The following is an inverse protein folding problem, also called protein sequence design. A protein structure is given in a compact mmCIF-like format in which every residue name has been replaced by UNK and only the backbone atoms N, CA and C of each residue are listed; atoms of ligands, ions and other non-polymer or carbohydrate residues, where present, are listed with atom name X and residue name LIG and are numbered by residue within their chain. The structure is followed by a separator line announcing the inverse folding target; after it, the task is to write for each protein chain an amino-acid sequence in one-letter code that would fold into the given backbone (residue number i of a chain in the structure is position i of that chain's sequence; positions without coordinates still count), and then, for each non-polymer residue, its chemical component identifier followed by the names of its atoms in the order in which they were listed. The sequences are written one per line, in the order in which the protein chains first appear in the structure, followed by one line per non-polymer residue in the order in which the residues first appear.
data_IF_893703412387
#
_entry.id   IF_893703412387
#
_cell.length_a   1.000
_cell.length_b   1.000
_cell.length_c   1.000
_cell.angle_alpha   90.00
_cell.angle_beta   90.00
_cell.angle_gamma   90.00
#
_symmetry.space_group_name_H-M   'P 1'
#
loop_
_entity.id
_entity.type
_entity.pdbx_description
1 polymer ?
#
# COMPACT_ATOMS: atom_id res chain seq x y z
N UNK A 1 -0.15 16.07 -1.31
CA UNK A 1 1.05 15.50 -0.43
C UNK A 1 0.26 16.68 1.10
N UNK A 2 -1.03 15.61 1.24
CA UNK A 2 -1.22 16.32 2.43
C UNK A 2 -1.71 15.07 3.83
N UNK A 3 -1.75 14.40 3.70
CA UNK A 3 -2.95 12.89 4.30
C UNK A 3 -1.25 12.34 4.82
N UNK A 4 -0.26 12.05 3.80
CA UNK A 4 0.90 11.29 4.88
C UNK A 4 1.70 12.60 6.26
N UNK A 5 1.05 13.96 6.37
CA UNK A 5 1.57 14.47 7.26
C UNK A 5 0.62 14.26 8.28
N UNK A 6 -1.00 14.07 8.47
CA UNK A 6 -1.94 13.91 9.44
C UNK A 6 -1.55 12.50 10.25
N UNK A 7 -1.00 11.89 9.55
CA UNK A 7 -0.48 10.38 10.18
C UNK A 7 0.78 10.71 11.33
N UNK A 8 1.53 11.72 11.00
CA UNK A 8 2.50 12.62 12.50
C UNK A 8 1.70 12.99 13.56
N UNK A 9 0.71 13.30 13.40
CA UNK A 9 0.37 13.81 14.72
C UNK A 9 -1.06 12.87 15.17
N UNK A 10 -1.62 12.13 15.15
CA UNK A 10 -3.15 11.46 15.26
C UNK A 10 -2.89 10.36 16.06
N UNK A 11 -3.51 10.32 17.72
CA UNK A 11 -3.84 9.51 18.09
C UNK A 11 -3.96 8.05 17.67
N UNK A 12 -4.09 7.63 16.34
CA UNK A 12 -4.42 6.46 15.96
C UNK A 12 -2.59 6.20 15.35
N UNK A 13 -2.70 4.75 15.26
CA UNK A 13 -1.95 4.17 14.62
C UNK A 13 -2.45 3.49 13.52
N UNK A 14 -2.67 4.34 12.21
CA UNK A 14 -2.84 3.47 10.92
C UNK A 14 -2.06 2.20 10.32
N UNK A 15 -2.45 1.45 10.21
CA UNK A 15 -1.84 0.05 9.35
C UNK A 15 -1.87 0.73 7.97
N UNK A 16 -0.71 0.91 7.05
CA UNK A 16 -0.83 1.49 5.54
C UNK A 16 0.18 0.39 5.04
N UNK A 17 -0.72 0.19 4.09
CA UNK A 17 -0.60 -0.64 2.85
C UNK A 17 0.07 0.02 1.56
N UNK A 18 0.82 -0.40 1.02
CA UNK A 18 1.29 0.31 -0.21
C UNK A 18 1.43 -0.94 -1.17
N UNK A 19 0.43 -0.66 -2.34
CA UNK A 19 0.04 -1.65 -3.49
C UNK A 19 1.00 -1.27 -4.49
N UNK A 20 1.89 -1.36 -4.70
CA UNK A 20 3.64 -1.29 -5.86
C UNK A 20 2.87 -1.77 -7.19
N UNK A 21 3.10 -1.07 -8.15
CA UNK A 21 3.19 -1.54 -9.43
C UNK A 21 3.88 -2.42 -9.67
N UNK A 22 3.03 -3.72 -10.72
CA UNK A 22 3.83 -4.98 -11.25
C UNK A 22 5.05 -4.16 -12.34
N UNK A 23 6.02 -5.51 -12.66
CA UNK A 23 7.03 -4.48 -13.35
C UNK A 23 6.94 -4.47 -14.85
N UNK A 24 7.28 -3.55 -15.32
CA UNK A 24 6.60 -3.11 -16.63
C UNK A 24 6.69 -3.96 -17.68
N UNK A 25 7.20 -5.13 -17.67
CA UNK A 25 6.83 -6.56 -18.71
C UNK A 25 5.80 -7.20 -17.95
N UNK A 26 5.34 -7.48 -17.13
CA UNK A 26 3.99 -7.81 -15.92
C UNK A 26 2.80 -6.45 -16.84
N UNK A 27 3.24 -5.48 -17.00
CA UNK A 27 2.23 -4.66 -17.08
C UNK A 27 1.58 -4.50 -18.57
N UNK A 28 2.69 -4.95 -18.72
CA UNK A 28 2.59 -4.96 -21.01
C UNK A 28 1.45 -5.72 -21.03
N UNK A 29 1.72 -7.30 -20.51
CA UNK A 29 0.84 -8.19 -20.50
C UNK A 29 -0.82 -7.94 -20.23
N UNK A 30 -0.63 -7.08 -18.57
CA UNK A 30 -2.07 -6.78 -18.54
C UNK A 30 -2.65 -5.97 -18.99
N UNK A 31 -1.96 -4.77 -19.60
CA UNK A 31 -1.91 -3.40 -19.72
C UNK A 31 -1.79 -3.36 -21.37
N UNK A 32 -2.41 -3.61 -22.12
CA UNK A 32 -2.10 -4.38 -23.38
C UNK A 32 -2.54 -2.90 -24.44
N UNK A 33 -3.31 -2.69 -23.74
CA UNK A 33 -3.91 -1.27 -24.65
C UNK A 33 -2.60 0.41 -24.23
N UNK A 34 -2.35 0.35 -23.46
CA UNK A 34 -1.32 1.38 -22.63
C UNK A 34 -0.32 1.58 -23.51
N UNK A 35 0.49 2.71 -23.36
CA UNK A 35 1.74 2.46 -24.31
C UNK A 35 2.88 2.70 -23.81
N UNK A 36 3.65 1.94 -23.39
CA UNK A 36 5.55 1.89 -22.93
C UNK A 36 5.56 3.37 -22.64
N UNK A 37 5.26 4.08 -22.59
CA UNK A 37 6.13 5.35 -21.86
C UNK A 37 4.83 5.18 -20.66
N UNK A 38 3.96 5.39 -20.77
CA UNK A 38 3.03 5.59 -19.39
C UNK A 38 3.18 3.95 -18.75
N UNK A 39 3.63 2.95 -18.90
CA UNK A 39 4.11 1.78 -18.05
C UNK A 39 5.17 2.21 -17.09
N UNK A 40 6.05 2.61 -18.18
CA UNK A 40 7.57 2.87 -17.72
C UNK A 40 7.49 4.11 -16.12
N UNK A 41 6.53 4.87 -16.35
CA UNK A 41 6.10 6.44 -15.81
C UNK A 41 5.63 5.72 -14.60
N UNK A 42 4.24 4.99 -14.80
CA UNK A 42 3.77 4.37 -13.49
C UNK A 42 4.48 3.49 -13.03
N UNK A 43 5.30 2.32 -13.20
CA UNK A 43 6.94 1.53 -12.36
C UNK A 43 8.06 2.84 -12.24
N UNK A 44 8.43 3.55 -13.00
CA UNK A 44 8.97 4.59 -11.96
C UNK A 44 8.20 5.33 -10.60
N UNK A 45 6.89 5.78 -11.09
CA UNK A 45 6.32 6.30 -9.89
C UNK A 45 6.05 5.67 -8.40
N UNK A 46 6.17 4.39 -9.35
CA UNK A 46 5.73 3.12 -7.99
C UNK A 46 7.36 3.27 -7.15
N UNK A 47 8.57 3.21 -7.73
CA UNK A 47 9.63 2.95 -7.20
C UNK A 47 9.70 4.16 -6.47
N UNK A 48 10.01 5.42 -7.22
CA UNK A 48 9.62 6.90 -6.73
C UNK A 48 8.86 7.14 -5.16
N UNK A 49 8.34 6.57 -4.87
CA UNK A 49 6.91 6.55 -4.16
C UNK A 49 7.52 5.34 -3.24
N UNK A 50 8.24 4.44 -3.16
CA UNK A 50 8.44 3.25 -2.34
C UNK A 50 10.04 4.06 -1.83
N UNK A 51 10.76 4.43 -2.94
CA UNK A 51 12.14 4.92 -2.10
C UNK A 51 11.76 5.86 -1.37
N UNK A 52 11.15 7.15 -0.95
CA UNK A 52 10.44 8.26 -0.39
C UNK A 52 10.06 8.07 0.39
N UNK A 53 8.67 6.97 0.61
CA UNK A 53 8.12 6.59 2.07
C UNK A 53 7.87 5.31 2.56
N UNK A 54 8.82 4.25 1.69
CA UNK A 54 8.92 2.64 2.24
C UNK A 54 8.79 2.64 3.65
N UNK A 55 9.51 3.27 4.46
CA UNK A 55 9.77 3.64 5.97
C UNK A 55 7.98 3.99 6.84
N UNK A 56 7.47 3.98 5.84
CA UNK A 56 6.03 4.32 6.42
C UNK A 56 5.06 3.17 6.40
N UNK A 57 5.44 2.20 5.25
CA UNK A 57 4.34 1.23 4.96
C UNK A 57 4.42 0.01 5.79
N UNK A 58 3.66 -0.49 6.20
CA UNK A 58 3.62 -1.80 7.43
C UNK A 58 3.59 -3.19 6.62
N UNK A 59 3.08 -2.78 5.05
CA UNK A 59 2.83 -4.08 4.36
C UNK A 59 2.90 -3.60 3.19
N UNK A 60 3.65 -4.19 2.06
CA UNK A 60 3.75 -4.07 0.88
C UNK A 60 3.55 -5.41 -0.28
N UNK A 61 2.70 -4.89 -1.34
CA UNK A 61 2.18 -6.18 -2.05
C UNK A 61 2.08 -5.41 -3.76
N UNK A 62 2.89 -6.38 -4.48
CA UNK A 62 3.23 -6.53 -5.20
C UNK A 62 1.68 -6.65 -6.52
N UNK A 63 1.05 -5.63 -7.42
CA UNK A 63 -0.61 -5.97 -7.61
C UNK A 63 -0.15 -7.09 -9.13
N UNK A 64 0.22 -8.08 -9.51
CA UNK A 64 0.43 -9.07 -10.25
C UNK A 64 -0.51 -9.54 -10.17
N UNK A 65 -0.99 -10.21 -9.63
CA UNK A 65 -2.46 -10.90 -9.30
C UNK A 65 -3.62 -9.82 -8.33
N UNK A 66 -4.64 -9.62 -9.00
CA UNK A 66 -5.78 -9.44 -8.25
C UNK A 66 -6.74 -10.19 -7.14
N UNK A 67 -6.46 -11.00 -7.42
CA UNK A 67 -7.04 -12.30 -6.38
C UNK A 67 -5.92 -12.30 -4.91
N UNK A 68 -4.75 -12.77 -5.54
CA UNK A 68 -3.32 -12.95 -4.24
C UNK A 68 -3.55 -11.46 -3.54
N UNK A 69 -3.94 -10.21 -4.64
CA UNK A 69 -3.25 -8.99 -3.38
C UNK A 69 -4.63 -9.02 -3.26
N UNK A 70 -5.78 -9.36 -2.98
CA UNK A 70 -7.31 -9.29 -2.13
C UNK A 70 -7.26 -9.90 -1.41
N UNK A 71 -6.45 -11.55 -1.47
CA UNK A 71 -6.23 -12.40 -0.03
C UNK A 71 -5.69 -11.92 0.94
N UNK A 72 -4.30 -10.92 0.50
CA UNK A 72 -3.40 -10.85 1.24
C UNK A 72 -4.03 -9.61 1.97
N UNK A 73 -4.76 -8.84 1.03
CA UNK A 73 -5.28 -7.75 2.15
C UNK A 73 -6.00 -8.30 2.63
N UNK A 74 -7.49 -8.99 2.59
CA UNK A 74 -8.30 -9.46 4.16
C UNK A 74 -7.65 -10.27 4.38
N UNK A 75 -6.16 -11.21 4.73
CA UNK A 75 -5.29 -11.54 5.62
C UNK A 75 -4.77 -10.74 6.77
N UNK A 76 -4.07 -9.76 6.05
CA UNK A 76 -4.06 -8.41 7.08
C UNK A 76 -4.83 -8.15 7.97
N UNK A 77 -6.16 -7.46 7.48
CA UNK A 77 -7.23 -7.06 8.06
C UNK A 77 -7.56 -7.86 9.10
N UNK A 78 -7.49 -9.41 8.84
CA UNK A 78 -7.77 -10.25 10.05
C UNK A 78 -6.65 -10.11 11.18
N UNK A 79 -5.81 -10.20 10.67
CA UNK A 79 -3.90 -10.69 11.68
C UNK A 79 -4.57 -8.91 12.71
N UNK A 80 -4.36 -8.08 11.91
CA UNK A 80 -5.15 -6.67 12.41
C UNK A 80 -6.45 -6.43 13.38
N UNK A 81 -7.13 -7.74 13.21
CA UNK A 81 -8.35 -7.45 13.86
C UNK A 81 -7.80 -8.79 15.26
N UNK A 82 -7.23 -9.95 14.76
CA UNK A 82 -6.78 -10.86 15.74
C UNK A 82 -6.10 -10.13 17.14
N UNK A 83 -4.83 -9.54 16.87
CA UNK A 83 -3.89 -8.47 17.29
C UNK A 83 -4.43 -7.68 18.22
N UNK A 84 -4.33 -7.63 19.88
CA UNK A 84 -5.10 -6.83 20.36
C UNK A 84 -4.21 -5.95 20.29
N UNK A 85 -5.07 -4.48 20.07
CA UNK A 85 -4.27 -2.89 19.92
C UNK A 85 -4.44 -2.20 21.43
N UNK A 86 -3.20 -1.81 21.82
CA UNK A 86 -3.68 -1.04 22.33
C UNK A 86 -3.85 0.56 22.41
N UNK A 87 -5.27 0.45 22.82
CA UNK A 87 -5.90 2.07 22.59
C UNK A 87 -5.55 2.92 23.79
N UNK A 88 -5.22 3.89 23.52
CA UNK A 88 -5.73 4.79 25.16
C UNK A 88 -7.05 4.69 25.55
N UNK A 89 -6.70 4.82 26.96
CA UNK A 89 -8.20 5.09 28.38
C UNK A 89 -9.24 6.57 27.29
N UNK A 90 -8.49 7.35 26.64
CA UNK A 90 -9.07 8.25 26.20
C UNK A 90 -10.22 8.41 24.94
N UNK A 91 -10.52 7.25 24.38
CA UNK A 91 -11.32 6.77 23.33
C UNK A 91 -12.55 5.91 23.62
N UNK A 92 -12.48 5.61 24.85
CA UNK A 92 -13.41 5.03 25.68
C UNK A 92 -14.83 5.83 26.30
N UNK A 93 -14.28 7.21 26.16
CA UNK A 93 -15.20 8.57 27.21
C UNK A 93 -15.50 9.27 26.00
#
# INVERSE_FOLDING_TARGET
MQALKVLRAAEYAPYVVFIAAPSPEELKETLRNVSDASLERLASESRLLESAYGHFFDLKIVNNDIDETIRTLEAAIREMSTTPQWVPVSWVY
#
